data_IF_147854317760
#
_entry.id   IF_147854317760
#
_cell.length_a   1.000
_cell.length_b   1.000
_cell.length_c   1.000
_cell.angle_alpha   90.00
_cell.angle_beta   90.00
_cell.angle_gamma   90.00
#
_symmetry.space_group_name_H-M   'P 1'
#
loop_
_entity.id
_entity.type
_entity.pdbx_description
1 polymer ?
#
# COMPACT_ATOMS: atom_id res chain seq x y z
N UNK A 1 -7.34 -14.73 16.38
CA UNK A 1 -6.50 -15.13 16.60
C UNK A 1 -5.04 -14.48 16.58
N UNK A 2 -4.04 -14.85 17.73
CA UNK A 2 -3.34 -13.74 18.18
C UNK A 2 -1.70 -14.51 17.26
N UNK A 3 -0.79 -13.70 16.87
CA UNK A 3 0.63 -14.40 16.33
C UNK A 3 1.88 -13.68 16.41
N UNK A 4 3.05 -14.24 16.72
CA UNK A 4 4.19 -13.48 16.28
C UNK A 4 4.79 -13.85 17.92
N UNK A 5 5.38 -12.72 18.21
CA UNK A 5 5.82 -12.67 19.15
C UNK A 5 5.09 -12.18 20.89
N UNK A 6 4.56 -13.37 21.09
CA UNK A 6 3.43 -13.44 22.53
C UNK A 6 3.52 -14.89 22.92
N UNK A 7 3.59 -15.13 24.18
CA UNK A 7 4.08 -16.31 25.41
C UNK A 7 3.22 -17.35 24.79
N UNK A 8 1.56 -17.38 24.83
CA UNK A 8 1.21 -18.02 24.13
C UNK A 8 0.10 -17.69 22.46
N UNK A 9 0.86 -18.00 21.56
CA UNK A 9 0.35 -17.92 20.24
C UNK A 9 -0.60 -18.79 19.88
N UNK A 10 -2.09 -18.62 19.17
CA UNK A 10 -2.86 -19.42 18.66
C UNK A 10 -4.40 -18.82 18.83
N UNK A 11 -5.31 -19.32 18.38
CA UNK A 11 -6.56 -19.35 17.82
C UNK A 11 -7.46 -19.22 19.12
N UNK A 12 -8.17 -18.33 19.89
CA UNK A 12 -8.87 -17.96 20.61
C UNK A 12 -10.11 -17.74 20.64
N UNK A 13 -11.35 -18.35 21.09
CA UNK A 13 -12.89 -17.69 21.34
C UNK A 13 -12.71 -16.77 21.41
N UNK A 14 -13.63 -15.62 21.41
CA UNK A 14 -14.26 -14.46 21.67
C UNK A 14 -15.19 -14.72 23.24
N UNK A 15 -14.68 -14.18 24.36
CA UNK A 15 -15.06 -14.50 25.50
C UNK A 15 -16.55 -13.89 25.67
N UNK A 16 -16.64 -12.43 25.16
CA UNK A 16 -17.75 -11.58 25.30
C UNK A 16 -17.74 -10.51 24.35
N UNK A 17 -19.00 -10.01 23.81
CA UNK A 17 -18.93 -8.96 22.50
C UNK A 17 -18.14 -7.74 23.00
N UNK A 18 -18.09 -8.12 24.04
CA UNK A 18 -17.21 -6.55 24.44
C UNK A 18 -15.70 -6.80 25.06
N UNK A 19 -15.08 -8.06 24.32
CA UNK A 19 -13.76 -8.48 24.56
C UNK A 19 -13.00 -7.48 23.67
N UNK A 20 -11.48 -7.28 24.20
CA UNK A 20 -10.93 -6.12 23.82
C UNK A 20 -9.35 -6.81 23.30
N UNK A 21 -8.70 -5.90 22.48
CA UNK A 21 -6.99 -6.66 22.39
C UNK A 21 -6.36 -6.72 23.53
N UNK A 22 -6.55 -5.82 24.72
CA UNK A 22 -6.12 -5.80 25.99
C UNK A 22 -6.43 -7.09 27.01
N UNK A 23 -7.72 -7.57 26.38
CA UNK A 23 -8.51 -8.87 27.14
C UNK A 23 -7.59 -10.19 26.19
N UNK A 24 -7.67 -10.12 25.53
CA UNK A 24 -6.88 -11.23 24.30
C UNK A 24 -5.61 -11.27 25.17
N UNK A 25 -5.08 -10.03 24.62
CA UNK A 25 -3.55 -10.19 25.10
C UNK A 25 -2.97 -10.81 26.72
N UNK A 26 -3.81 -10.19 27.54
CA UNK A 26 -3.70 -10.95 29.00
C UNK A 26 -4.09 -12.23 28.73
N UNK A 27 -5.00 -13.38 28.13
CA UNK A 27 -5.04 -14.65 28.24
C UNK A 27 -3.97 -15.55 26.93
N UNK A 28 -3.33 -14.45 26.16
CA UNK A 28 -2.13 -15.00 25.61
C UNK A 28 -1.18 -14.64 26.41
N UNK A 29 -1.07 -14.20 27.55
CA UNK A 29 -0.03 -14.44 28.53
C UNK A 29 1.15 -13.02 27.96
N UNK A 30 0.36 -12.01 27.61
CA UNK A 30 0.89 -11.08 26.78
C UNK A 30 2.30 -10.96 25.81
N UNK A 31 3.06 -9.74 25.83
CA UNK A 31 3.78 -9.68 24.54
C UNK A 31 5.37 -10.44 25.18
N UNK A 32 6.45 -11.46 24.56
CA UNK A 32 7.64 -11.89 25.16
C UNK A 32 8.34 -10.65 25.06
N UNK A 33 9.86 -10.77 25.18
CA UNK A 33 10.90 -9.84 25.33
C UNK A 33 11.57 -9.53 23.95
N UNK A 34 10.81 -10.43 22.60
CA UNK A 34 11.26 -9.60 21.75
C UNK A 34 10.11 -9.16 20.98
N UNK A 35 9.20 -8.85 20.95
CA UNK A 35 7.96 -7.97 20.78
C UNK A 35 8.34 -6.54 20.00
N UNK A 36 8.00 -6.51 19.34
CA UNK A 36 7.80 -4.35 19.32
C UNK A 36 6.42 -3.99 18.89
N UNK A 37 5.89 -3.31 20.34
CA UNK A 37 5.25 -2.75 20.45
C UNK A 37 4.34 -1.89 19.28
N UNK A 38 5.13 -0.96 18.69
CA UNK A 38 4.62 0.06 17.82
C UNK A 38 4.64 -0.55 16.56
N UNK A 39 5.21 -1.76 16.43
CA UNK A 39 4.73 -2.67 15.16
C UNK A 39 3.65 -4.06 14.63
N UNK A 40 2.82 -3.41 16.07
CA UNK A 40 1.55 -4.52 15.89
C UNK A 40 0.57 -4.03 15.22
N UNK A 41 -0.19 -5.03 14.44
CA UNK A 41 -1.23 -4.68 13.90
C UNK A 41 -2.14 -5.84 13.75
N UNK A 42 -3.72 -5.43 13.69
CA UNK A 42 -4.94 -6.33 13.39
C UNK A 42 -4.99 -6.68 12.06
N UNK A 43 -5.21 -7.89 11.81
CA UNK A 43 -5.82 -7.84 10.17
C UNK A 43 -7.50 -8.10 10.48
N UNK A 44 -8.45 -7.34 10.08
CA UNK A 44 -9.98 -7.12 9.91
C UNK A 44 -10.26 -7.63 8.66
N UNK A 45 -11.81 -8.59 8.38
CA UNK A 45 -12.02 -8.50 6.98
C UNK A 45 -13.22 -7.17 7.37
N UNK A 46 -13.28 -6.16 6.16
CA UNK A 46 -13.91 -4.78 6.02
C UNK A 46 -14.64 -5.26 4.42
N UNK A 47 -15.67 -4.33 4.60
CA UNK A 47 -16.88 -4.28 3.73
C UNK A 47 -16.21 -3.68 2.03
N UNK A 48 -15.02 -2.37 2.29
CA UNK A 48 -14.69 -2.15 1.10
C UNK A 48 -13.38 -2.94 0.69
N UNK A 49 -12.79 -3.90 1.61
CA UNK A 49 -11.81 -4.73 1.48
C UNK A 49 -12.37 -6.12 0.17
N UNK A 50 -13.45 -6.29 0.70
CA UNK A 50 -14.59 -7.37 0.36
C UNK A 50 -14.75 -6.59 -1.57
N UNK A 51 -15.18 -5.55 -1.62
CA UNK A 51 -15.19 -5.23 -2.77
C UNK A 51 -14.24 -4.63 -3.41
N UNK A 52 -12.85 -4.25 -2.97
CA UNK A 52 -11.97 -4.35 -4.26
C UNK A 52 -11.57 -5.43 -4.29
N UNK A 53 -11.64 -7.02 -3.51
CA UNK A 53 -11.94 -8.59 -4.21
C UNK A 53 -12.39 -8.84 -5.01
N UNK A 54 -13.49 -8.25 -5.50
CA UNK A 54 -14.44 -8.81 -6.20
C UNK A 54 -14.07 -7.59 -7.40
N UNK A 55 -13.90 -6.66 -7.94
CA UNK A 55 -13.60 -5.97 -8.60
C UNK A 55 -12.28 -6.96 -9.29
N UNK A 56 -11.21 -7.43 -8.42
CA UNK A 56 -9.66 -7.85 -8.72
C UNK A 56 -9.81 -8.90 -9.47
N UNK A 57 -11.01 -9.76 -8.63
CA UNK A 57 -11.65 -11.11 -9.32
C UNK A 57 -12.03 -11.32 -10.70
N UNK A 58 -12.80 -9.83 -10.64
CA UNK A 58 -14.00 -9.81 -12.45
C UNK A 58 -12.33 -9.39 -13.24
N UNK A 59 -11.52 -8.67 -13.11
CA UNK A 59 -10.40 -8.29 -13.93
C UNK A 59 -9.60 -9.46 -14.52
N UNK A 60 -9.38 -10.39 -13.16
CA UNK A 60 -8.48 -11.52 -13.71
C UNK A 60 -9.46 -12.52 -14.39
N UNK A 61 -10.50 -12.68 -14.04
CA UNK A 61 -11.67 -13.68 -14.92
C UNK A 61 -12.02 -13.00 -16.36
N UNK A 62 -11.81 -11.62 -16.68
CA UNK A 62 -12.11 -10.89 -17.78
C UNK A 62 -10.71 -11.26 -18.47
N UNK A 63 -9.49 -10.83 -17.94
CA UNK A 63 -8.68 -11.53 -18.36
C UNK A 63 -7.89 -12.70 -18.83
N UNK A 64 -8.53 -13.89 -18.45
CA UNK A 64 -7.91 -15.45 -18.37
C UNK A 64 -9.44 -15.45 -19.66
N UNK A 65 -10.81 -15.11 -19.79
CA UNK A 65 -11.45 -14.49 -21.27
C UNK A 65 -10.78 -14.23 -22.36
N UNK A 66 -10.46 -12.99 -21.89
CA UNK A 66 -9.28 -12.82 -23.02
C UNK A 66 -8.03 -13.27 -23.81
N UNK A 67 -7.43 -13.80 -22.82
CA UNK A 67 -6.27 -14.93 -23.36
C UNK A 67 -6.66 -15.98 -24.36
N UNK A 68 -8.03 -16.29 -23.64
CA UNK A 68 -8.61 -17.82 -24.66
C UNK A 68 -9.29 -17.63 -25.51
N UNK A 69 -9.79 -16.26 -25.83
CA UNK A 69 -10.56 -16.31 -27.14
C UNK A 69 -9.40 -15.40 -28.14
N UNK A 70 -8.07 -14.86 -27.83
CA UNK A 70 -6.92 -14.41 -28.33
C UNK A 70 -6.34 -15.62 -28.67
N UNK A 71 -6.20 -16.86 -28.29
CA UNK A 71 -5.18 -18.27 -28.66
C UNK A 71 -5.16 -17.88 -30.52
N UNK A 72 -6.29 -17.63 -31.21
CA UNK A 72 -5.91 -17.80 -32.16
C UNK A 72 -6.14 -16.33 -33.29
N UNK A 73 -5.66 -15.56 -33.86
CA UNK A 73 -5.90 -14.28 -33.99
C UNK A 73 -6.34 -14.22 -35.45
N UNK A 74 -5.79 -15.64 -36.26
CA UNK A 74 -6.21 -15.85 -37.69
C UNK A 74 -7.37 -16.26 -37.88
N UNK A 75 -7.98 -16.92 -37.19
CA UNK A 75 -9.17 -17.49 -37.57
C UNK A 75 -10.56 -16.85 -36.88
N UNK A 76 -10.45 -15.49 -35.70
CA UNK A 76 -11.40 -14.75 -35.52
C UNK A 76 -12.29 -13.99 -36.21
N UNK A 77 -13.57 -14.66 -36.21
CA UNK A 77 -14.94 -14.26 -36.58
C UNK A 77 -14.81 -12.52 -35.51
N UNK A 78 -15.51 -11.69 -36.97
CA UNK A 78 -15.71 -10.13 -36.53
C UNK A 78 -16.37 -9.44 -35.68
N UNK A 79 -17.84 -10.95 -34.80
CA UNK A 79 -18.27 -11.28 -33.57
C UNK A 79 -17.28 -11.00 -32.81
N UNK A 80 -16.24 -12.33 -32.40
CA UNK A 80 -15.25 -12.69 -31.47
C UNK A 80 -14.28 -11.51 -31.18
N UNK A 81 -13.91 -10.52 -32.47
CA UNK A 81 -13.50 -9.03 -32.84
C UNK A 81 -14.36 -8.30 -31.96
N UNK A 82 -15.39 -8.05 -31.97
CA UNK A 82 -16.19 -7.04 -31.60
C UNK A 82 -16.00 -7.51 -30.11
N UNK A 83 -16.35 -8.70 -29.80
CA UNK A 83 -16.36 -9.18 -28.18
C UNK A 83 -15.11 -9.32 -27.05
N UNK A 84 -14.16 -9.39 -28.03
CA UNK A 84 -12.71 -8.73 -27.48
C UNK A 84 -12.01 -7.56 -27.47
N UNK A 85 -13.34 -6.59 -27.84
CA UNK A 85 -12.92 -5.15 -27.96
C UNK A 85 -13.97 -4.84 -26.94
N UNK A 86 -15.04 -5.20 -26.37
CA UNK A 86 -15.79 -5.00 -25.48
C UNK A 86 -15.35 -5.12 -23.97
N UNK A 87 -14.52 -6.71 -24.24
CA UNK A 87 -13.58 -7.28 -23.34
C UNK A 87 -12.32 -5.78 -22.66
N UNK A 88 -11.97 -5.48 -23.62
CA UNK A 88 -10.56 -4.44 -23.33
C UNK A 88 -11.10 -3.38 -23.20
N UNK A 89 -12.25 -3.01 -23.33
CA UNK A 89 -12.79 -1.36 -22.59
C UNK A 89 -13.57 -1.72 -21.68
N UNK A 90 -13.93 -2.92 -20.92
CA UNK A 90 -14.48 -2.89 -19.79
C UNK A 90 -13.10 -3.63 -18.66
N UNK A 91 -12.11 -3.50 -18.96
CA UNK A 91 -11.03 -4.26 -18.67
C UNK A 91 -10.27 -2.92 -18.04
N UNK A 92 -10.34 -2.07 -19.24
CA UNK A 92 -9.69 -0.77 -19.06
C UNK A 92 -10.46 0.51 -17.81
N UNK A 93 -11.75 0.12 -18.09
CA UNK A 93 -12.45 0.68 -16.88
C UNK A 93 -12.62 0.34 -15.58
N UNK A 94 -12.22 -1.03 -14.95
CA UNK A 94 -12.29 -1.88 -14.43
C UNK A 94 -10.88 -1.45 -13.81
N UNK A 95 -9.78 -1.50 -14.57
CA UNK A 95 -8.30 -1.31 -13.95
C UNK A 95 -8.50 0.39 -13.43
N UNK A 96 -9.10 1.31 -14.40
CA UNK A 96 -8.82 2.46 -13.96
C UNK A 96 -10.02 3.43 -12.26
N UNK A 97 -10.91 2.45 -12.53
CA UNK A 97 -11.67 2.09 -10.86
C UNK A 97 -10.96 1.70 -9.46
N UNK A 98 -10.41 0.53 -10.21
CA UNK A 98 -9.31 -0.39 -9.04
C UNK A 98 -8.27 0.55 -8.61
N UNK A 99 -7.47 1.24 -9.84
CA UNK A 99 -6.81 2.45 -9.41
C UNK A 99 -6.98 3.88 -9.04
N UNK A 100 -8.20 3.94 -9.35
CA UNK A 100 -8.92 5.11 -8.37
C UNK A 100 -8.60 4.77 -6.72
N UNK A 101 -9.61 3.71 -6.30
CA UNK A 101 -9.67 3.19 -5.28
C UNK A 101 -8.37 2.36 -4.19
N UNK A 102 -7.28 2.23 -5.44
CA UNK A 102 -6.34 1.68 -4.43
C UNK A 102 -5.18 3.32 -4.33
N UNK A 103 -5.76 3.90 -3.17
CA UNK A 103 -4.39 4.69 -2.46
C UNK A 103 -3.37 3.65 -2.75
N UNK A 104 -1.91 4.39 -2.77
CA UNK A 104 -0.64 3.84 -2.73
C UNK A 104 -0.44 3.53 -1.84
N UNK A 105 -1.17 3.83 -0.34
CA UNK A 105 -0.63 3.38 0.87
C UNK A 105 -1.38 2.30 1.25
N UNK A 106 -2.45 1.04 0.38
CA UNK A 106 -3.47 0.14 0.14
C UNK A 106 -2.43 -0.48 -0.09
N UNK A 107 -1.72 -0.34 -1.10
CA UNK A 107 -1.01 -1.32 -2.28
C UNK A 107 0.02 -1.88 -1.43
N UNK A 108 1.10 -1.02 -0.70
CA UNK A 108 1.83 -0.78 0.30
C UNK A 108 1.99 -2.18 1.60
N UNK A 109 0.80 -1.16 2.18
CA UNK A 109 0.39 -2.54 3.35
C UNK A 109 0.05 -3.31 2.91
N UNK A 110 -0.65 -4.10 1.65
CA UNK A 110 -1.21 -5.26 1.16
C UNK A 110 0.31 -5.93 0.69
N UNK A 111 1.10 -5.47 0.49
CA UNK A 111 2.49 -5.98 -0.30
C UNK A 111 2.96 -6.48 1.22
N UNK A 112 2.94 -5.55 2.33
CA UNK A 112 4.18 -5.91 3.45
C UNK A 112 2.95 -6.74 4.66
N UNK A 113 2.09 -7.19 4.77
CA UNK A 113 0.98 -7.83 5.21
C UNK A 113 1.74 -9.23 4.70
N UNK A 114 1.56 -9.35 2.91
CA UNK A 114 2.63 -10.85 2.53
C UNK A 114 3.70 -11.10 3.00
N UNK A 115 4.79 -10.02 3.24
CA UNK A 115 6.27 -10.15 3.45
C UNK A 115 5.91 -11.01 4.98
N UNK A 116 5.26 -10.16 6.06
CA UNK A 116 5.02 -10.64 7.55
C UNK A 116 4.24 -12.04 7.66
N UNK A 117 3.47 -12.48 6.78
CA UNK A 117 2.68 -13.70 6.68
C UNK A 117 3.84 -14.89 6.48
N UNK A 118 4.44 -14.08 5.44
CA UNK A 118 5.63 -15.48 4.07
C UNK A 118 6.81 -15.24 5.54
N UNK A 119 7.32 -14.06 6.20
CA UNK A 119 8.08 -14.59 7.47
C UNK A 119 8.26 -15.56 8.42
N UNK A 120 6.99 -15.44 9.08
CA UNK A 120 6.45 -15.88 10.01
C UNK A 120 6.10 -17.38 10.19
N UNK A 121 6.69 -17.64 8.72
CA UNK A 121 5.72 -19.53 8.59
C UNK A 121 4.48 -19.45 8.61
N UNK A 122 3.50 -18.64 8.26
CA UNK A 122 1.95 -18.27 8.72
C UNK A 122 1.29 -19.21 8.01
N UNK A 123 0.55 -20.14 8.54
CA UNK A 123 -0.26 -20.83 7.79
C UNK A 123 -0.87 -20.08 6.78
N UNK A 124 -1.36 -20.66 5.17
CA UNK A 124 -1.56 -20.36 4.01
C UNK A 124 -3.46 -19.84 4.50
N UNK A 125 -4.06 -20.10 5.10
CA UNK A 125 -5.60 -20.05 5.51
C UNK A 125 -5.87 -18.82 5.58
N UNK A 126 -5.07 -17.21 5.84
CA UNK A 126 -5.16 -16.24 5.58
C UNK A 126 -6.15 -15.58 4.68
N UNK A 127 -7.24 -14.89 4.93
CA UNK A 127 -8.07 -14.26 3.68
C UNK A 127 -7.50 -13.10 3.13
N UNK A 128 -6.08 -12.88 2.50
CA UNK A 128 -5.45 -11.80 2.53
C UNK A 128 -6.55 -10.82 1.54
N UNK A 129 -7.06 -11.41 0.54
CA UNK A 129 -7.63 -10.42 -0.24
C UNK A 129 -8.89 -9.74 0.09
N UNK A 130 -9.62 -9.96 1.08
CA UNK A 130 -11.25 -9.56 1.93
C UNK A 130 -10.32 -9.25 3.25
N UNK A 131 -9.55 -8.69 3.52
CA UNK A 131 -8.88 -8.25 4.52
C UNK A 131 -8.29 -7.07 4.40
N UNK A 132 -8.30 -6.24 5.53
CA UNK A 132 -7.60 -5.07 6.13
C UNK A 132 -6.39 -5.31 7.18
N UNK A 133 -5.41 -4.36 6.70
CA UNK A 133 -4.29 -4.21 8.20
C UNK A 133 -4.63 -2.49 8.82
N UNK A 134 -4.66 -2.95 9.97
CA UNK A 134 -5.06 -1.86 11.15
C UNK A 134 -3.63 -2.06 11.74
N UNK A 135 -2.70 -0.73 12.15
CA UNK A 135 -1.63 -0.35 12.91
C UNK A 135 -2.56 -0.15 14.11
N UNK A 136 -1.71 -0.89 15.40
CA UNK A 136 -2.19 -0.93 16.84
C UNK A 136 -0.59 -0.55 17.61
N UNK A 137 -1.26 0.31 18.89
CA UNK A 137 0.42 0.72 19.03
C UNK A 137 -0.13 -0.24 20.86
N UNK A 138 0.63 -1.20 20.70
CA UNK A 138 0.13 -2.09 22.45
C UNK A 138 0.65 -1.77 23.54
N UNK A 139 1.89 -0.70 23.40
CA UNK A 139 2.51 0.30 24.83
C UNK A 139 1.25 1.03 24.85
N UNK A 140 0.51 1.39 24.18
CA UNK A 140 -0.58 2.33 24.57
C UNK A 140 -1.71 1.46 25.01
N UNK A 141 -2.08 0.73 24.63
CA UNK A 141 -3.11 -0.46 24.83
C UNK A 141 -2.49 -1.30 26.16
N UNK A 142 -1.72 -1.63 26.50
CA UNK A 142 -1.34 -2.13 27.77
C UNK A 142 -0.85 -1.64 28.71
N UNK A 143 -0.75 -0.01 28.80
CA UNK A 143 -0.80 0.87 29.86
C UNK A 143 -1.83 1.51 29.79
N UNK A 144 -3.02 1.51 29.11
CA UNK A 144 -4.45 2.04 29.07
C UNK A 144 -4.95 1.32 28.52
N UNK A 145 -5.84 0.27 29.22
CA UNK A 145 -7.05 -0.65 28.86
C UNK A 145 -8.21 0.02 28.98
N UNK A 146 -9.50 -0.22 27.79
CA UNK A 146 -10.11 0.35 27.49
C UNK A 146 -10.46 1.62 26.79
N UNK A 147 -9.10 2.52 26.59
CA UNK A 147 -9.16 3.35 25.66
C UNK A 147 -9.60 3.03 24.62
N UNK A 148 -9.90 4.33 23.54
CA UNK A 148 -10.13 4.13 22.02
C UNK A 148 -9.27 3.59 21.23
N UNK A 149 -7.70 3.37 21.77
CA UNK A 149 -7.06 2.64 20.87
C UNK A 149 -6.97 1.43 21.19
N UNK A 150 -7.87 1.00 22.23
CA UNK A 150 -8.03 -0.95 22.79
C UNK A 150 -9.50 -1.04 21.93
N UNK A 151 -9.09 -1.28 20.97
CA UNK A 151 -10.01 -2.17 20.31
C UNK A 151 -10.84 -2.92 20.40
N UNK A 152 -12.36 -2.97 20.53
CA UNK A 152 -13.39 -4.28 20.63
C UNK A 152 -12.80 -5.19 19.21
N UNK A 153 -12.27 -6.86 19.80
CA UNK A 153 -12.35 -7.46 18.86
C UNK A 153 -13.39 -8.13 18.26
N UNK A 154 -13.58 -8.54 17.11
CA UNK A 154 -14.50 -9.12 15.92
C UNK A 154 -13.81 -10.61 15.78
N UNK A 155 -15.02 -11.69 15.73
CA UNK A 155 -15.15 -12.85 14.82
C UNK A 155 -14.06 -12.57 13.06
N UNK A 156 -12.82 -13.37 13.88
CA UNK A 156 -12.34 -13.75 12.53
C UNK A 156 -10.72 -13.01 12.15
N UNK A 157 -10.81 -11.78 13.45
CA UNK A 157 -9.77 -10.92 13.91
C UNK A 157 -8.27 -12.04 13.76
N UNK A 158 -6.97 -11.02 13.38
CA UNK A 158 -6.19 -11.55 13.33
C UNK A 158 -4.84 -10.91 14.24
N UNK A 159 -4.58 -11.07 15.22
CA UNK A 159 -3.19 -9.89 15.82
C UNK A 159 -2.07 -10.41 15.51
N UNK A 160 -1.07 -9.74 14.86
CA UNK A 160 0.23 -9.74 14.40
C UNK A 160 1.46 -9.15 15.48
N UNK A 161 2.06 -9.59 16.22
CA UNK A 161 2.94 -8.59 17.08
C UNK A 161 4.41 -9.52 16.14
N UNK A 162 4.97 -8.51 15.65
CA UNK A 162 6.20 -8.53 14.89
C UNK A 162 7.30 -8.82 16.07
N UNK A 163 8.34 -9.34 15.47
CA UNK A 163 9.60 -8.83 16.05
C UNK A 163 10.59 -7.50 16.22
N UNK A 164 11.38 -7.15 16.98
CA UNK A 164 11.67 -6.12 16.41
C UNK A 164 12.88 -5.90 15.61
N UNK A 165 13.01 -5.34 14.43
CA UNK A 165 13.81 -5.38 13.42
C UNK A 165 14.19 -4.08 13.54
N UNK A 166 16.26 -4.92 14.36
CA UNK A 166 16.99 -3.52 14.74
C UNK A 166 17.56 -2.90 12.76
N UNK A 167 16.62 -2.81 12.11
CA UNK A 167 17.41 -2.09 10.74
C UNK A 167 16.43 -1.07 9.89
N UNK A 168 16.30 -0.73 9.26
CA UNK A 168 15.85 0.32 8.33
C UNK A 168 16.45 -0.13 6.93
N UNK A 169 15.28 -0.30 6.20
CA UNK A 169 14.85 -1.11 4.41
C UNK A 169 14.81 -0.02 3.87
N UNK A 170 15.55 0.58 2.47
CA UNK A 170 16.19 1.77 1.90
C UNK A 170 15.94 1.13 0.26
N UNK A 171 14.68 1.93 -0.23
CA UNK A 171 14.09 1.40 -1.66
C UNK A 171 13.64 2.37 -3.00
N UNK A 172 13.69 2.09 -3.88
CA UNK A 172 13.01 3.43 -5.00
C UNK A 172 14.78 3.78 -6.02
N UNK A 173 14.54 5.65 -5.86
CA UNK A 173 15.05 5.92 -6.83
C UNK A 173 16.18 6.51 -5.94
N UNK A 174 17.20 5.41 -5.25
CA UNK A 174 18.71 5.70 -4.43
C UNK A 174 19.59 4.83 -5.47
N UNK A 175 21.22 5.23 -5.31
CA UNK A 175 21.85 5.34 -5.76
C UNK A 175 22.66 3.62 -5.56
N UNK A 176 22.26 3.09 -4.01
CA UNK A 176 22.80 1.79 -4.19
C UNK A 176 21.14 1.73 -2.56
N UNK A 177 19.96 1.06 -3.12
CA UNK A 177 18.97 0.59 -2.23
C UNK A 177 19.83 -0.67 -1.28
N UNK A 178 19.60 -0.25 -0.13
CA UNK A 178 20.21 -1.43 0.96
C UNK A 178 19.32 -1.39 1.86
N UNK A 179 20.16 -2.32 3.19
CA UNK A 179 19.57 -1.91 4.08
C UNK A 179 20.81 -1.89 5.23
N UNK A 180 20.10 -1.03 6.71
CA UNK A 180 20.83 -0.06 7.05
C UNK A 180 20.65 -0.41 8.85
N UNK A 181 21.94 -0.61 9.49
CA UNK A 181 21.11 -0.98 10.99
C UNK A 181 20.59 0.54 11.35
N UNK A 182 19.30 0.89 12.46
CA UNK A 182 18.71 1.77 13.04
C UNK A 182 19.44 2.16 13.85
N UNK A 183 19.77 3.28 14.25
CA UNK A 183 20.30 4.06 14.94
C UNK A 183 19.17 5.52 15.25
N UNK A 184 19.20 5.19 16.94
CA UNK A 184 17.58 6.30 17.22
C UNK A 184 17.91 7.54 17.22
N UNK A 185 19.38 7.99 16.88
CA UNK A 185 19.86 9.67 16.87
C UNK A 185 19.52 10.32 15.44
N UNK A 186 19.62 9.20 14.58
CA UNK A 186 19.73 9.10 12.96
C UNK A 186 18.31 9.61 12.28
N UNK A 187 18.74 10.96 12.08
CA UNK A 187 17.25 11.28 10.98
C UNK A 187 17.42 10.29 9.21
N UNK A 188 16.26 10.88 8.70
CA UNK A 188 15.91 10.03 7.65
C UNK A 188 17.29 10.15 6.15
N UNK A 189 17.51 11.68 6.34
CA UNK A 189 18.75 11.65 5.52
C UNK A 189 20.24 11.07 6.03
N UNK A 190 20.39 10.66 7.17
CA UNK A 190 21.50 9.68 7.19
C UNK A 190 21.14 8.35 6.47
N UNK A 191 20.11 7.68 6.45
CA UNK A 191 19.96 6.35 5.95
C UNK A 191 19.71 6.13 4.47
N UNK A 192 19.63 8.22 3.88
CA UNK A 192 19.62 7.45 2.49
C UNK A 192 21.12 8.04 2.20
N UNK A 193 21.69 8.83 2.46
CA UNK A 193 23.43 8.92 2.34
C UNK A 193 23.87 7.59 2.40
N UNK A 194 23.56 6.67 3.51
CA UNK A 194 23.73 5.63 3.79
C UNK A 194 23.68 4.58 2.07
N UNK A 195 23.02 4.77 1.93
CA UNK A 195 22.41 4.14 0.23
C UNK A 195 23.44 4.94 -0.76
N UNK A 196 24.17 5.95 -1.11
CA UNK A 196 24.72 6.49 -1.75
C UNK A 196 24.25 7.74 -1.95
N UNK A 197 23.21 7.82 -1.35
CA UNK A 197 21.91 9.32 -1.04
C UNK A 197 20.85 9.18 -2.83
N UNK A 198 20.51 10.13 -2.38
CA UNK A 198 19.29 10.14 -4.41
C UNK A 198 19.80 9.78 -5.81
N UNK A 199 19.43 9.35 -6.31
CA UNK A 199 19.23 9.13 -7.78
C UNK A 199 18.98 10.19 -8.63
N UNK A 200 19.37 10.62 -9.57
CA UNK A 200 18.78 12.10 -10.33
C UNK A 200 17.30 11.45 -10.73
N UNK A 201 16.36 10.16 -10.78
CA UNK A 201 15.09 10.19 -11.29
C UNK A 201 14.54 10.41 -9.99
N UNK A 202 14.92 10.64 -8.56
CA UNK A 202 14.32 10.73 -7.44
C UNK A 202 13.18 12.34 -7.34
N UNK A 203 11.96 11.77 -6.57
CA UNK A 203 11.37 12.36 -6.24
C UNK A 203 11.44 12.87 -5.05
N UNK A 204 12.44 13.62 -4.49
CA UNK A 204 13.29 13.42 -3.13
C UNK A 204 11.77 14.13 -2.36
N UNK A 205 11.16 15.22 -2.22
CA UNK A 205 10.10 15.75 -1.60
C UNK A 205 8.79 15.02 -1.82
N UNK A 206 8.68 13.90 -1.77
CA UNK A 206 7.67 12.62 -1.95
C UNK A 206 8.34 11.42 -1.29
N UNK A 207 9.33 11.12 -0.61
CA UNK A 207 9.97 10.45 -0.12
C UNK A 207 8.82 9.91 1.31
N UNK A 208 8.57 9.08 1.19
CA UNK A 208 7.91 8.19 2.32
C UNK A 208 8.69 7.11 3.62
N UNK A 209 8.21 6.56 4.27
CA UNK A 209 8.41 6.05 5.41
C UNK A 209 7.00 5.12 5.39
N UNK A 210 7.55 3.79 5.41
CA UNK A 210 6.30 3.00 5.48
C UNK A 210 6.89 2.03 7.03
N UNK A 211 6.10 2.14 8.54
CA UNK A 211 6.33 1.50 9.30
C UNK A 211 5.87 -0.02 9.53
N UNK A 212 6.49 -0.81 10.74
CA UNK A 212 6.02 -2.28 10.87
C UNK A 212 5.06 -2.23 11.13
N UNK A 213 3.78 -1.79 11.29
CA UNK A 213 2.72 -1.34 11.32
C UNK A 213 1.59 -1.27 10.39
N UNK A 214 2.42 -1.26 9.21
CA UNK A 214 1.51 -0.28 8.09
C UNK A 214 1.52 1.05 7.91
N UNK A 215 1.62 1.83 8.66
CA UNK A 215 1.31 2.96 8.64
C UNK A 215 2.48 3.71 7.71
N UNK A 216 1.91 4.82 7.08
CA UNK A 216 2.50 5.52 6.35
C UNK A 216 2.70 7.19 6.92
N UNK A 217 3.76 7.45 6.21
CA UNK A 217 4.41 8.70 6.69
C UNK A 217 5.05 9.45 5.54
N UNK A 218 4.40 10.28 5.05
CA UNK A 218 5.26 11.14 3.59
C UNK A 218 6.62 12.21 3.98
N UNK A 219 6.84 12.68 3.82
CA UNK A 219 7.56 13.88 3.67
C UNK A 219 6.88 15.47 3.40
N UNK A 220 7.04 16.16 4.17
CA UNK A 220 6.17 17.45 4.13
C UNK A 220 7.33 18.28 3.82
N UNK A 221 6.57 18.94 2.95
CA UNK A 221 7.33 20.23 2.60
C UNK A 221 7.00 22.00 3.37
N UNK A 222 7.47 22.01 3.83
CA UNK A 222 7.58 23.82 4.97
C UNK A 222 8.74 24.37 3.64
N UNK A 223 7.99 25.72 2.98
CA UNK A 223 8.64 26.61 2.77
C UNK A 223 9.88 26.10 1.30
N UNK A 224 10.72 26.31 1.49
CA UNK A 224 12.12 25.31 0.57
C UNK A 224 13.08 23.76 1.46
N UNK A 225 12.51 23.87 2.68
CA UNK A 225 12.76 22.54 3.42
C UNK A 225 11.84 21.37 3.20
N UNK A 226 12.52 19.75 3.11
CA UNK A 226 12.07 19.13 3.35
C UNK A 226 11.72 18.51 4.62
N UNK A 227 11.08 18.43 5.15
CA UNK A 227 10.61 17.75 6.60
C UNK A 227 10.71 16.30 6.58
N UNK A 228 11.95 15.42 6.62
CA UNK A 228 11.56 14.05 6.57
C UNK A 228 10.86 13.17 7.59
N UNK A 229 10.07 12.51 7.29
CA UNK A 229 9.82 11.62 8.92
C UNK A 229 10.29 11.02 9.93
N UNK A 230 10.32 10.27 10.84
CA UNK A 230 11.47 9.85 11.36
C UNK A 230 11.50 8.36 10.74
N UNK A 231 12.59 7.68 10.99
CA UNK A 231 12.90 6.34 10.63
C UNK A 231 13.01 5.89 12.05
N UNK A 232 12.37 4.47 12.13
CA UNK A 232 11.58 3.42 13.13
C UNK A 232 12.42 2.29 13.13
N UNK A 233 12.64 1.42 13.93
CA UNK A 233 13.24 0.07 13.56
C UNK A 233 12.00 -0.62 12.91
N UNK A 234 12.74 -1.35 12.00
CA UNK A 234 11.67 -2.29 10.88
C UNK A 234 11.19 -1.27 10.04
N UNK A 235 10.98 0.12 9.76
CA UNK A 235 10.81 0.42 8.56
C UNK A 235 11.46 0.15 7.64
N UNK A 236 10.61 0.76 6.23
CA UNK A 236 11.09 1.08 4.78
C UNK A 236 10.85 2.37 4.35
N UNK A 237 11.87 3.19 3.93
CA UNK A 237 12.09 3.79 3.22
C UNK A 237 12.34 3.69 2.25
N UNK A 238 10.88 4.91 1.52
CA UNK A 238 10.44 4.18 -0.53
C UNK A 238 10.94 5.93 -1.17
N UNK A 239 12.17 5.97 -1.55
CA UNK A 239 12.15 6.80 -2.85
C UNK A 239 10.91 6.42 -3.94
N UNK A 240 10.00 7.64 -4.08
CA UNK A 240 9.42 7.60 -5.80
C UNK A 240 10.25 8.25 -7.14
N UNK A 241 9.83 7.66 -8.07
CA UNK A 241 10.54 8.24 -9.33
C UNK A 241 9.57 9.49 -9.80
N UNK A 242 10.89 10.10 -10.38
CA UNK A 242 9.97 11.73 -10.83
C UNK A 242 8.87 11.26 -11.79
N UNK A 243 7.91 11.20 -11.94
CA UNK A 243 6.49 11.22 -12.94
C UNK A 243 7.27 12.26 -13.90
N UNK A 244 7.57 11.31 -14.88
CA UNK A 244 7.96 12.12 -16.39
C UNK A 244 6.18 13.25 -17.17
N UNK A 245 6.22 13.84 -16.60
CA UNK A 245 4.94 15.20 -17.40
C UNK A 245 5.51 14.95 -18.70
N UNK A 246 4.63 14.19 -19.77
CA UNK A 246 4.95 14.22 -21.17
C UNK A 246 4.50 16.04 -21.17
N UNK A 247 5.52 16.94 -21.32
CA UNK A 247 4.85 18.02 -22.12
C UNK A 247 4.04 17.50 -23.38
N UNK A 248 2.86 18.54 -22.64
CA UNK A 248 2.24 18.54 -23.73
C UNK A 248 2.84 19.74 -24.94
N UNK A 249 3.00 18.11 -26.34
CA UNK A 249 3.75 18.58 -27.28
C UNK A 249 3.88 20.53 -27.59
N UNK A 250 4.80 21.50 -27.45
CA UNK A 250 4.30 22.48 -27.84
C UNK A 250 3.57 22.80 -29.59
N UNK A 251 3.96 21.69 -30.38
CA UNK A 251 3.35 21.71 -31.40
C UNK A 251 1.86 21.77 -30.77
N UNK A 252 1.12 20.73 -30.15
CA UNK A 252 0.16 20.83 -29.47
C UNK A 252 -1.12 21.55 -29.41
N UNK A 253 -0.12 23.00 -28.50
CA UNK A 253 -0.67 23.86 -27.98
C UNK A 253 -0.47 25.46 -29.23
N UNK A 254 0.42 25.57 -29.92
CA UNK A 254 0.61 25.68 -31.35
C UNK A 254 -0.64 25.58 -32.08
N UNK A 255 -1.35 24.42 -32.43
CA UNK A 255 -2.60 23.82 -33.28
C UNK A 255 -3.75 24.45 -32.46
N UNK A 256 -3.81 24.77 -31.36
CA UNK A 256 -5.04 25.07 -30.89
C UNK A 256 -5.15 26.38 -30.63
N UNK A 257 -3.66 27.57 -31.03
CA UNK A 257 -3.90 28.53 -31.01
C UNK A 257 -4.18 28.85 -33.03
N UNK A 258 -3.55 27.91 -33.84
CA UNK A 258 -3.86 28.62 -34.93
C UNK A 258 -5.18 28.66 -35.39
N UNK A 259 -5.92 27.22 -35.28
CA UNK A 259 -7.09 27.29 -35.40
C UNK A 259 -8.05 28.14 -35.13
N UNK A 260 -8.12 28.36 -33.99
CA UNK A 260 -8.52 29.63 -33.32
C UNK A 260 -8.30 31.08 -34.01
N UNK A 261 -7.35 31.38 -33.98
CA UNK A 261 -7.09 32.01 -35.00
C UNK A 261 -7.62 31.80 -36.79
N UNK A 262 -7.51 30.74 -37.09
CA UNK A 262 -8.65 30.61 -38.37
C UNK A 262 -9.88 30.85 -38.28
N UNK A 263 -10.12 30.40 -37.48
CA UNK A 263 -11.74 30.95 -36.82
C UNK A 263 -12.31 32.59 -36.96
N UNK A 264 -11.36 33.29 -36.21
CA UNK A 264 -11.71 34.37 -35.87
C UNK A 264 -11.44 35.14 -37.71
N UNK A 265 -10.63 34.46 -38.01
CA UNK A 265 -10.18 35.22 -39.24
C UNK A 265 -11.74 34.82 -40.70
N UNK A 266 -11.87 33.60 -40.42
CA UNK A 266 -12.93 33.35 -41.36
C UNK A 266 -14.52 33.66 -40.73
N UNK A 267 -15.04 34.25 -39.30
CA UNK A 267 -15.68 35.23 -39.28
C UNK A 267 -15.98 36.59 -39.28
N UNK A 268 -14.67 36.74 -39.87
CA UNK A 268 -14.26 38.76 -39.99
C UNK A 268 -14.56 38.33 -41.90
N UNK A 269 -14.46 37.12 -42.18
CA UNK A 269 -14.67 37.74 -43.97
C UNK A 269 -15.80 37.46 -44.19
N UNK A 270 -17.44 36.95 -43.81
CA UNK A 270 -18.25 37.04 -43.57
C UNK A 270 -19.65 37.39 -43.27
N UNK A 271 -18.86 39.06 -42.94
CA UNK A 271 -19.63 40.07 -42.05
C UNK A 271 -19.14 41.25 -42.66
#
# INVERSE_FOLDING_TARGET
RIEGEVNYPGKYAISSKKERISDLLKRAGGPNEYAYYEGATIIRKTEFAEELSQIQNEINDLTKLREKLSLDESLLTESEKLLISRIDNDLEKLKLENNSNQDFSSFVKKERINEIVKRNAMSEDIPLAKSESIGINLDQIIKSPGLKSDLLLEDGDIIIIPKKLETVRLRGELLYPNTVRHSPSRGLKYYINAAGGFDLKAKRGSTYVVYANGDVARTKKFLFFNLYPKAEPGCEVIVPKKSVKNPLAASQILNFTTGLAALILAINQIN
#
